data_IF_416051231830
#
_entry.id   IF_416051231830
#
_cell.length_a   1.000
_cell.length_b   1.000
_cell.length_c   1.000
_cell.angle_alpha   90.00
_cell.angle_beta   90.00
_cell.angle_gamma   90.00
#
_symmetry.space_group_name_H-M   'P 1'
#
loop_
_entity.id
_entity.type
_entity.pdbx_description
1 polymer ?
#
# COMPACT_ATOMS: atom_id res chain seq x y z
N UNK A 1 20.53 -1.11 -1.36
CA UNK A 1 20.34 0.38 -2.87
C UNK A 1 18.83 -0.10 -2.28
N UNK A 2 18.35 1.39 -2.08
CA UNK A 2 16.54 1.83 -1.80
C UNK A 2 16.35 1.73 -3.29
N UNK A 3 14.63 1.23 -3.60
CA UNK A 3 13.99 1.77 -4.97
C UNK A 3 13.64 2.78 -5.00
N UNK A 4 13.60 3.33 -6.20
CA UNK A 4 13.48 4.90 -6.62
C UNK A 4 11.66 4.68 -6.45
N UNK A 5 11.12 6.02 -5.81
CA UNK A 5 9.54 6.10 -5.83
C UNK A 5 9.06 6.21 -7.01
N UNK A 6 9.35 6.54 -8.19
CA UNK A 6 8.56 6.68 -9.63
C UNK A 6 8.59 5.08 -10.30
N UNK A 7 9.74 4.05 -9.46
CA UNK A 7 9.00 2.85 -10.02
C UNK A 7 7.52 2.65 -9.18
N UNK A 8 7.25 2.85 -7.97
CA UNK A 8 5.81 2.86 -7.20
C UNK A 8 4.75 3.01 -7.83
N UNK A 9 5.26 4.97 -8.67
CA UNK A 9 4.43 5.15 -9.50
C UNK A 9 4.20 4.38 -10.78
N UNK A 10 5.15 4.60 -11.30
CA UNK A 10 5.20 3.55 -12.86
C UNK A 10 4.26 2.02 -12.18
N UNK A 11 4.72 1.31 -11.45
CA UNK A 11 3.79 0.34 -11.49
C UNK A 11 2.25 0.65 -11.17
N UNK A 12 1.93 1.10 -9.90
CA UNK A 12 0.36 1.98 -10.06
C UNK A 12 -0.13 2.23 -11.76
N UNK A 13 0.48 2.85 -12.54
CA UNK A 13 -0.17 3.48 -13.12
C UNK A 13 -0.38 1.85 -14.42
N UNK A 14 0.47 1.50 -14.18
CA UNK A 14 0.30 -0.24 -14.76
C UNK A 14 -0.59 -1.06 -14.90
N UNK A 15 -1.27 -0.76 -13.37
CA UNK A 15 -2.33 -1.64 -12.65
C UNK A 15 -3.77 -1.72 -13.27
N UNK A 16 -3.40 -2.04 -14.92
CA UNK A 16 -5.39 -1.37 -15.42
C UNK A 16 -6.24 -1.78 -15.23
N UNK A 17 -5.53 -3.23 -14.85
CA UNK A 17 -6.76 -4.45 -14.51
C UNK A 17 -7.17 -4.48 -12.68
N UNK A 18 -6.76 -3.70 -12.15
CA UNK A 18 -7.14 -3.25 -10.69
C UNK A 18 -8.21 -1.73 -10.33
N UNK A 19 -9.37 -1.99 -10.17
CA UNK A 19 -10.22 -1.04 -10.23
C UNK A 19 -9.94 -0.22 -8.77
N UNK A 20 -9.74 -1.34 -8.28
CA UNK A 20 -9.21 -0.55 -6.88
C UNK A 20 -7.36 -0.64 -6.16
N UNK A 21 -6.83 -0.28 -7.17
CA UNK A 21 -5.32 -0.03 -6.87
C UNK A 21 -5.57 1.08 -6.10
N UNK A 22 -4.19 1.02 -5.22
CA UNK A 22 -4.32 2.33 -4.17
C UNK A 22 -2.64 2.23 -3.89
N UNK A 23 -1.84 3.09 -3.86
CA UNK A 23 -1.09 3.55 -3.42
C UNK A 23 -0.19 4.84 -2.93
N UNK A 24 -0.03 3.89 -1.34
CA UNK A 24 0.48 4.61 -0.11
C UNK A 24 2.19 5.05 -0.20
N UNK A 25 2.39 6.32 0.36
CA UNK A 25 3.31 6.81 0.22
C UNK A 25 4.02 7.40 1.87
N UNK A 26 4.32 7.09 2.38
CA UNK A 26 4.59 7.11 4.20
C UNK A 26 5.11 8.21 3.84
N UNK A 27 5.42 9.71 5.26
CA UNK A 27 6.29 10.39 5.42
C UNK A 27 6.90 10.11 6.10
N UNK A 28 8.20 10.88 6.65
CA UNK A 28 9.15 11.02 7.57
C UNK A 28 8.45 11.25 9.06
N UNK A 29 7.29 12.31 8.91
CA UNK A 29 6.63 12.40 10.26
C UNK A 29 5.99 11.08 10.67
N UNK A 30 4.83 10.16 9.76
CA UNK A 30 5.00 9.09 10.00
C UNK A 30 5.77 7.88 10.82
N UNK A 31 6.73 7.57 10.51
CA UNK A 31 7.68 7.02 10.28
C UNK A 31 7.24 5.87 9.34
N UNK A 32 8.30 4.25 9.16
CA UNK A 32 8.07 3.61 8.12
C UNK A 32 8.60 4.34 6.58
N UNK A 33 9.76 5.14 6.31
CA UNK A 33 10.35 5.94 5.03
C UNK A 33 11.45 4.93 4.97
N UNK A 34 11.67 3.75 5.74
CA UNK A 34 12.53 3.36 5.48
C UNK A 34 12.90 2.52 4.33
N UNK A 35 13.57 1.27 3.76
CA UNK A 35 12.96 0.38 2.90
C UNK A 35 12.03 -0.94 3.85
N UNK A 36 11.40 -1.36 3.26
CA UNK A 36 10.05 -2.08 3.68
C UNK A 36 9.44 -1.29 5.26
N UNK A 37 10.13 -0.37 4.94
CA UNK A 37 9.13 0.56 6.58
C UNK A 37 9.72 -0.10 8.12
N UNK A 38 11.40 -0.32 7.66
CA UNK A 38 11.88 -1.37 8.51
C UNK A 38 12.00 -0.27 9.95
N UNK A 39 12.15 0.86 9.69
CA UNK A 39 11.78 2.07 10.84
C UNK A 39 10.37 1.95 11.67
N UNK A 40 9.59 1.36 11.09
CA UNK A 40 8.01 1.21 12.10
C UNK A 40 7.42 0.21 11.12
N UNK A 41 7.83 -1.37 11.30
CA UNK A 41 7.27 -2.15 10.46
C UNK A 41 5.95 -2.94 10.94
N UNK A 42 5.63 -2.67 12.36
CA UNK A 42 4.42 -3.18 12.91
C UNK A 42 2.89 -2.03 12.12
N UNK A 43 3.54 -0.84 11.90
CA UNK A 43 2.66 -0.01 11.62
C UNK A 43 2.11 0.11 10.00
N UNK A 44 3.07 -0.42 9.24
CA UNK A 44 2.94 -1.09 7.82
C UNK A 44 2.21 -2.33 7.50
N UNK A 45 2.21 -3.51 8.48
CA UNK A 45 2.06 -3.90 8.58
C UNK A 45 0.51 -4.33 8.77
N UNK A 46 0.18 -3.35 9.99
CA UNK A 46 -1.12 -3.24 10.11
C UNK A 46 -2.23 -2.19 9.23
N UNK A 47 -1.67 -1.40 8.21
CA UNK A 47 -2.15 -0.64 7.53
C UNK A 47 -2.72 -1.82 6.25
N UNK A 48 -1.69 -2.94 5.57
CA UNK A 48 -1.55 -3.72 4.91
C UNK A 48 -3.01 -4.31 5.34
N UNK A 49 -2.69 -5.40 6.31
CA UNK A 49 -3.71 -5.89 6.44
C UNK A 49 -4.95 -5.46 6.84
N UNK A 50 -5.28 -4.66 7.50
CA UNK A 50 -6.47 -3.50 7.32
C UNK A 50 -6.93 -3.42 5.77
N UNK A 51 -6.10 -3.30 5.09
CA UNK A 51 -6.72 -3.14 3.86
C UNK A 51 -7.00 -3.85 2.99
N UNK A 52 -6.43 -5.49 3.45
CA UNK A 52 -6.73 -6.62 2.63
C UNK A 52 -8.49 -6.52 3.51
N UNK A 53 -8.33 -6.93 4.85
CA UNK A 53 -9.78 -6.80 5.32
C UNK A 53 -10.96 -6.55 4.57
N UNK A 54 -10.76 -4.86 4.44
CA UNK A 54 -11.49 -4.14 4.07
C UNK A 54 -12.29 -4.42 2.53
N UNK A 55 -10.73 -4.75 1.69
CA UNK A 55 -10.80 -5.20 0.23
C UNK A 55 -12.24 -6.52 0.52
N UNK A 56 -11.78 -7.74 1.15
CA UNK A 56 -12.27 -8.70 1.28
C UNK A 56 -13.90 -8.37 1.51
N UNK A 57 -14.16 -7.60 3.06
CA UNK A 57 -15.37 -7.54 3.33
C UNK A 57 -16.27 -6.50 1.93
N UNK A 58 -15.73 -5.28 1.39
CA UNK A 58 -16.12 -4.90 -0.15
C UNK A 58 -16.96 -6.23 -0.62
N UNK A 59 -15.75 -6.90 -1.32
CA UNK A 59 -16.05 -8.10 -2.08
C UNK A 59 -17.24 -9.15 -1.77
N UNK A 60 -17.30 -9.51 -0.82
CA UNK A 60 -18.29 -10.38 0.10
C UNK A 60 -19.37 -9.54 0.09
N UNK A 61 -20.02 -8.29 -0.14
CA UNK A 61 -20.86 -7.63 0.12
C UNK A 61 -21.70 -6.99 -1.00
N UNK A 62 -21.02 -7.55 -2.25
CA UNK A 62 -21.38 -6.80 -3.85
C UNK A 62 -21.10 -5.45 -3.98
N UNK A 63 -20.05 -4.53 -3.51
CA UNK A 63 -19.49 -3.73 -3.86
C UNK A 63 -18.47 -3.09 -4.25
N UNK A 64 -17.92 -4.07 -4.73
CA UNK A 64 -16.61 -4.35 -5.01
C UNK A 64 -16.32 -4.10 -6.89
#
# INVERSE_FOLDING_TARGET
RQIPLEMAHRSYDQAVNSPKRELRVFTPEEGATEHIGLDHLPYVSAFIADWVADTFAELSSGRA
#
